data_IF_538963628685
#
_entry.id   IF_538963628685
#
_cell.length_a   1.000
_cell.length_b   1.000
_cell.length_c   1.000
_cell.angle_alpha   90.00
_cell.angle_beta   90.00
_cell.angle_gamma   90.00
#
_symmetry.space_group_name_H-M   'P 1'
#
loop_
_entity.id
_entity.type
_entity.pdbx_description
1 polymer ?
#
# COMPACT_ATOMS: atom_id res chain seq x y z
N UNK A 1 28.27 16.26 -35.95
CA UNK A 1 28.06 14.92 -36.61
C UNK A 1 29.42 14.78 -37.57
N UNK A 2 29.86 13.44 -37.59
CA UNK A 2 31.02 12.35 -37.79
C UNK A 2 30.93 13.05 -39.49
N UNK A 3 32.20 13.10 -39.87
CA UNK A 3 32.23 13.33 -41.59
C UNK A 3 32.26 11.73 -41.82
N UNK A 4 31.48 11.42 -43.12
CA UNK A 4 31.33 9.99 -43.64
C UNK A 4 32.02 10.88 -45.18
N UNK A 5 33.48 11.12 -44.87
CA UNK A 5 34.09 11.41 -46.40
C UNK A 5 34.38 9.57 -47.46
N UNK A 6 33.46 9.29 -48.01
CA UNK A 6 33.22 8.04 -48.71
C UNK A 6 34.75 8.42 -49.51
N UNK A 7 36.29 7.36 -49.14
CA UNK A 7 37.34 7.34 -50.10
C UNK A 7 36.84 6.39 -51.06
N UNK A 8 36.76 6.53 -52.52
CA UNK A 8 37.02 6.59 -53.47
C UNK A 8 38.45 6.11 -53.93
N UNK A 9 38.38 4.92 -54.07
CA UNK A 9 40.09 3.79 -54.28
C UNK A 9 40.13 4.45 -55.67
N UNK A 10 40.49 5.34 -56.75
CA UNK A 10 41.05 5.53 -57.43
C UNK A 10 41.81 5.05 -58.36
N UNK A 11 42.31 3.91 -57.45
CA UNK A 11 43.72 2.53 -58.20
C UNK A 11 43.35 1.95 -58.75
N UNK A 12 42.04 1.46 -59.28
CA UNK A 12 42.11 0.65 -60.63
C UNK A 12 42.18 0.83 -61.98
N UNK A 13 43.34 1.98 -62.67
CA UNK A 13 43.11 2.61 -63.15
C UNK A 13 44.51 2.91 -63.66
N UNK A 14 46.03 2.48 -63.10
CA UNK A 14 46.74 3.07 -62.92
C UNK A 14 47.96 1.82 -62.72
N UNK A 15 47.54 0.93 -63.71
CA UNK A 15 49.20 -0.53 -64.01
C UNK A 15 49.11 -0.34 -65.69
N UNK A 16 50.36 -0.47 -66.11
CA UNK A 16 50.94 -0.16 -67.06
C UNK A 16 51.81 -1.30 -67.71
N UNK A 17 51.52 -2.20 -68.97
CA UNK A 17 51.26 -3.08 -70.02
C UNK A 17 53.22 -3.02 -69.81
N UNK A 18 53.43 -4.45 -70.35
CA UNK A 18 54.43 -4.38 -71.42
C UNK A 18 54.58 -5.72 -72.33
N UNK A 19 54.14 -4.97 -73.53
CA UNK A 19 54.82 -5.37 -75.01
C UNK A 19 54.58 -6.67 -75.70
N UNK A 20 53.90 -7.09 -76.86
CA UNK A 20 54.56 -7.60 -78.22
C UNK A 20 53.71 -8.95 -78.10
N UNK A 21 53.12 -9.49 -78.89
CA UNK A 21 53.11 -10.07 -80.57
C UNK A 21 51.81 -10.49 -80.77
N UNK A 22 50.75 -10.51 -81.69
CA UNK A 22 51.01 -10.79 -83.26
C UNK A 22 49.62 -10.23 -83.77
N UNK A 23 49.96 -10.05 -85.21
CA UNK A 23 49.12 -9.54 -85.81
C UNK A 23 48.39 -10.35 -86.66
N UNK A 24 46.83 -10.65 -86.24
CA UNK A 24 45.70 -10.68 -86.63
C UNK A 24 44.80 -9.52 -87.47
N UNK A 25 44.75 -9.06 -88.55
CA UNK A 25 43.70 -7.74 -88.40
C UNK A 25 42.94 -8.24 -88.23
N UNK A 26 42.21 -7.67 -87.03
CA UNK A 26 40.97 -7.33 -86.76
C UNK A 26 40.32 -6.23 -87.44
N UNK A 27 39.67 -5.95 -88.37
CA UNK A 27 38.95 -5.22 -89.08
C UNK A 27 38.39 -4.19 -87.77
N UNK A 28 39.34 -3.21 -87.67
CA UNK A 28 38.74 -1.76 -87.47
C UNK A 28 37.15 -1.23 -87.87
N UNK A 29 36.20 -1.38 -87.62
CA UNK A 29 35.05 -0.97 -88.19
C UNK A 29 34.58 1.15 -88.36
N UNK A 30 35.81 1.62 -87.52
CA UNK A 30 35.64 2.82 -87.87
C UNK A 30 36.32 3.51 -88.80
N UNK A 31 35.63 3.70 -89.65
CA UNK A 31 36.23 4.81 -91.38
C UNK A 31 35.58 5.98 -90.95
N UNK A 32 36.37 7.01 -90.62
CA UNK A 32 35.87 8.61 -90.72
C UNK A 32 34.77 8.79 -91.59
N UNK A 33 33.80 9.37 -91.11
CA UNK A 33 33.57 10.59 -91.65
C UNK A 33 32.12 10.86 -91.92
N UNK A 34 30.96 9.76 -91.80
CA UNK A 34 29.71 9.36 -91.91
C UNK A 34 28.66 10.03 -91.25
N UNK A 35 28.23 11.53 -90.89
CA UNK A 35 27.76 11.97 -90.31
C UNK A 35 26.80 11.49 -89.75
N UNK A 36 25.84 11.13 -90.30
CA UNK A 36 24.20 10.04 -90.29
C UNK A 36 24.97 9.40 -88.96
N UNK A 37 25.97 8.22 -88.83
CA UNK A 37 26.96 7.96 -87.81
C UNK A 37 26.86 8.14 -86.65
N UNK A 38 27.96 9.18 -86.84
CA UNK A 38 28.22 9.60 -85.52
C UNK A 38 27.02 10.55 -84.70
N UNK A 39 25.96 11.06 -85.49
CA UNK A 39 24.87 11.58 -85.15
C UNK A 39 23.80 10.45 -84.78
N UNK A 40 24.06 9.04 -85.34
CA UNK A 40 23.27 7.84 -84.51
C UNK A 40 23.75 7.49 -83.32
N UNK A 41 25.31 7.53 -83.02
CA UNK A 41 25.97 6.93 -81.72
C UNK A 41 25.28 7.99 -81.07
N UNK A 42 25.53 9.18 -81.15
CA UNK A 42 25.58 10.60 -80.22
C UNK A 42 23.97 10.41 -79.88
N UNK A 43 23.53 9.88 -80.51
CA UNK A 43 21.67 9.71 -80.11
C UNK A 43 21.36 8.92 -79.19
N UNK A 44 22.14 7.91 -79.63
CA UNK A 44 22.11 6.46 -78.72
C UNK A 44 22.78 6.73 -77.06
N UNK A 45 23.87 7.27 -77.08
CA UNK A 45 24.34 7.44 -75.85
C UNK A 45 23.28 8.61 -75.10
N UNK A 46 23.31 9.48 -76.01
CA UNK A 46 22.01 10.62 -75.17
C UNK A 46 21.14 9.63 -74.32
N UNK A 47 20.44 9.44 -75.31
CA UNK A 47 19.11 8.43 -75.03
C UNK A 47 19.63 7.15 -73.72
N UNK A 48 20.72 6.68 -73.85
CA UNK A 48 21.42 5.49 -72.89
C UNK A 48 21.34 6.14 -71.78
N UNK A 49 21.43 7.60 -71.73
CA UNK A 49 22.20 8.22 -70.46
C UNK A 49 21.33 8.57 -69.56
N UNK A 50 19.98 9.49 -70.62
CA UNK A 50 18.47 9.99 -69.74
C UNK A 50 17.71 8.85 -69.63
N UNK A 51 18.48 7.21 -69.82
CA UNK A 51 17.93 6.16 -69.30
C UNK A 51 18.26 5.67 -68.12
N UNK A 52 19.55 6.47 -68.17
CA UNK A 52 20.10 5.71 -66.67
C UNK A 52 19.77 6.78 -65.67
N UNK A 53 20.08 8.12 -66.01
CA UNK A 53 19.17 9.17 -65.10
C UNK A 53 18.10 8.79 -64.39
N UNK A 54 16.90 8.59 -65.25
CA UNK A 54 15.67 8.14 -65.17
C UNK A 54 15.33 6.82 -63.90
N UNK A 55 16.73 6.16 -64.39
CA UNK A 55 16.54 4.69 -63.23
C UNK A 55 17.11 5.04 -61.97
N UNK A 56 17.96 5.77 -62.30
CA UNK A 56 18.66 6.61 -60.87
C UNK A 56 18.34 7.54 -59.98
N UNK A 57 17.44 8.55 -60.97
CA UNK A 57 16.68 9.02 -60.19
C UNK A 57 15.29 8.26 -59.31
N UNK A 58 14.61 7.60 -60.05
CA UNK A 58 13.57 6.17 -59.29
C UNK A 58 13.76 5.57 -58.26
N UNK A 59 15.43 4.81 -58.52
CA UNK A 59 15.82 4.32 -57.23
C UNK A 59 16.29 5.53 -55.94
N UNK A 60 16.75 6.38 -56.27
CA UNK A 60 16.68 6.95 -55.24
C UNK A 60 15.44 7.70 -54.40
N UNK A 61 14.81 7.80 -55.15
CA UNK A 61 13.72 8.18 -55.01
C UNK A 61 12.41 7.63 -54.20
N UNK A 62 12.72 5.59 -54.85
CA UNK A 62 11.84 4.83 -54.08
C UNK A 62 12.96 4.36 -52.71
N UNK A 63 14.32 5.05 -52.26
CA UNK A 63 15.19 4.76 -51.54
C UNK A 63 14.49 6.33 -50.46
N UNK A 64 14.66 7.02 -51.03
CA UNK A 64 13.92 8.18 -49.79
C UNK A 64 12.52 7.73 -49.15
N UNK A 65 11.43 7.25 -50.29
CA UNK A 65 10.37 7.01 -49.94
C UNK A 65 10.43 5.92 -48.48
N UNK A 66 10.98 5.04 -49.15
CA UNK A 66 11.26 3.99 -47.47
C UNK A 66 11.97 4.35 -46.32
N UNK A 67 12.82 5.37 -46.45
CA UNK A 67 13.37 6.04 -45.29
C UNK A 67 13.04 7.28 -44.56
N UNK A 68 11.51 7.63 -45.29
CA UNK A 68 10.65 8.06 -44.90
C UNK A 68 9.58 7.50 -44.40
N UNK A 69 9.17 6.26 -44.78
CA UNK A 69 8.09 5.39 -44.17
C UNK A 69 8.82 4.28 -43.01
N UNK A 70 10.12 4.03 -42.81
CA UNK A 70 10.97 3.66 -42.19
C UNK A 70 10.56 4.69 -40.38
N UNK A 71 11.41 6.00 -41.05
CA UNK A 71 11.26 7.11 -40.10
C UNK A 71 9.91 7.48 -39.41
N UNK A 72 9.20 7.33 -40.15
CA UNK A 72 7.45 7.55 -40.11
C UNK A 72 7.11 6.52 -38.36
N UNK A 73 7.45 5.12 -39.14
CA UNK A 73 7.28 3.93 -38.19
C UNK A 73 7.77 3.98 -37.10
N UNK A 74 9.14 4.18 -36.96
CA UNK A 74 9.79 4.29 -35.46
C UNK A 74 9.67 5.27 -35.30
N UNK A 75 9.27 6.60 -35.31
CA UNK A 75 8.57 7.63 -34.69
C UNK A 75 7.78 7.33 -33.77
N UNK A 76 6.50 6.75 -34.32
CA UNK A 76 4.89 6.00 -34.64
C UNK A 76 5.56 5.06 -33.53
N UNK A 77 6.08 4.67 -33.54
CA UNK A 77 6.31 3.37 -32.42
C UNK A 77 7.08 3.67 -31.25
N UNK A 78 7.79 4.72 -30.90
CA UNK A 78 8.63 5.30 -30.18
C UNK A 78 7.53 6.52 -29.29
N UNK A 79 6.78 7.17 -30.03
CA UNK A 79 5.32 7.92 -29.66
C UNK A 79 4.56 6.89 -29.06
N UNK A 80 4.35 6.24 -29.33
CA UNK A 80 3.22 4.99 -29.12
C UNK A 80 3.46 4.36 -28.09
N UNK A 81 4.74 3.59 -27.76
CA UNK A 81 5.51 2.88 -26.61
C UNK A 81 5.47 4.28 -25.24
N UNK A 82 5.75 5.46 -25.54
CA UNK A 82 5.70 6.52 -24.59
C UNK A 82 4.38 6.89 -23.85
N UNK A 83 3.58 6.84 -24.88
CA UNK A 83 2.40 6.88 -24.54
C UNK A 83 1.51 5.83 -23.68
N UNK A 84 1.63 4.68 -24.47
CA UNK A 84 1.55 3.48 -23.51
C UNK A 84 1.96 3.26 -22.37
N UNK A 85 3.06 3.62 -22.04
CA UNK A 85 3.67 3.20 -20.84
C UNK A 85 3.12 4.63 -19.29
N UNK A 86 2.97 5.68 -20.27
CA UNK A 86 2.20 6.87 -19.67
C UNK A 86 0.98 6.71 -19.32
N UNK A 87 0.04 6.24 -20.09
CA UNK A 87 -1.03 5.09 -20.01
C UNK A 87 -1.54 4.09 -18.55
N UNK A 88 -0.35 3.33 -18.87
CA UNK A 88 0.37 1.59 -17.70
C UNK A 88 0.44 2.78 -16.34
N UNK A 89 1.35 3.52 -16.51
CA UNK A 89 1.71 4.55 -15.44
C UNK A 89 0.60 4.80 -14.55
N UNK A 90 -0.31 5.52 -15.10
CA UNK A 90 -1.68 6.20 -14.97
C UNK A 90 -2.81 4.97 -14.54
N UNK A 91 -2.82 4.33 -15.36
CA UNK A 91 -3.70 2.88 -14.93
C UNK A 91 -3.05 2.39 -13.68
N UNK A 92 -1.62 1.88 -13.25
CA UNK A 92 -1.24 1.41 -12.14
C UNK A 92 -1.61 2.03 -10.66
N UNK A 93 -1.55 3.73 -11.19
CA UNK A 93 -1.13 4.81 -9.97
C UNK A 93 -3.25 4.55 -9.60
N UNK A 94 -4.09 4.04 -10.39
CA UNK A 94 -5.61 4.26 -9.94
C UNK A 94 -5.73 3.20 -9.55
N UNK A 95 -5.08 2.19 -9.76
CA UNK A 95 -5.59 0.84 -9.38
C UNK A 95 -4.98 0.49 -7.78
N UNK A 96 -3.65 1.12 -7.89
CA UNK A 96 -3.25 1.30 -6.30
C UNK A 96 -3.93 2.25 -5.38
N UNK A 97 -4.27 3.54 -6.21
CA UNK A 97 -5.13 3.84 -5.43
C UNK A 97 -7.10 3.65 -4.53
N UNK A 98 -7.34 2.53 -5.83
CA UNK A 98 -8.48 2.12 -5.60
C UNK A 98 -8.09 1.20 -4.19
N UNK A 99 -7.25 0.33 -4.62
CA UNK A 99 -6.99 -0.84 -3.81
C UNK A 99 -6.29 -0.09 -2.29
N UNK A 100 -6.12 0.81 -1.68
CA UNK A 100 -5.77 1.38 -1.00
C UNK A 100 -6.98 1.78 -0.44
N UNK A 101 -8.09 2.60 -1.05
CA UNK A 101 -9.21 3.27 -0.41
C UNK A 101 -10.41 1.93 0.24
N UNK A 102 -9.89 0.27 -1.03
CA UNK A 102 -10.42 -0.36 -0.20
C UNK A 102 -10.35 -0.96 1.07
N UNK A 103 -9.09 -1.10 0.59
CA UNK A 103 -8.48 -1.58 2.15
C UNK A 103 -8.58 -0.76 3.08
N UNK A 104 -9.11 0.44 3.10
CA UNK A 104 -9.16 2.06 4.62
C UNK A 104 -11.05 1.47 4.45
N UNK A 105 -11.62 1.32 3.69
CA UNK A 105 -12.88 1.36 3.70
C UNK A 105 -13.18 -0.46 4.39
N UNK A 106 -12.36 -1.28 4.62
CA UNK A 106 -12.65 -2.72 4.79
C UNK A 106 -11.97 -2.57 6.10
N UNK A 107 -11.03 -1.97 6.40
CA UNK A 107 -10.34 -2.02 7.82
C UNK A 107 -11.34 -0.37 8.50
N UNK A 108 -12.15 0.52 7.97
CA UNK A 108 -13.45 0.84 8.19
C UNK A 108 -14.46 0.30 8.94
N UNK A 109 -14.95 -0.93 8.50
CA UNK A 109 -15.77 -1.36 8.21
C UNK A 109 -15.86 -2.19 9.76
N UNK A 110 -14.77 -2.82 9.47
CA UNK A 110 -14.38 -4.32 10.62
C UNK A 110 -14.57 -3.10 11.43
N UNK A 111 -13.81 -1.94 11.64
CA UNK A 111 -13.72 -1.73 12.92
C UNK A 111 -15.00 -1.00 13.50
N UNK A 112 -15.49 -0.57 12.49
CA UNK A 112 -17.64 -0.53 12.98
C UNK A 112 -17.76 -1.37 13.66
N UNK A 113 -17.95 -2.83 13.28
CA UNK A 113 -18.08 -4.15 13.60
C UNK A 113 -17.76 -4.20 14.57
N UNK A 114 -16.83 -4.48 15.48
CA UNK A 114 -16.09 -4.59 16.10
C UNK A 114 -16.35 -3.79 17.18
N UNK A 115 -16.57 -2.31 16.60
CA UNK A 115 -16.62 -1.32 18.26
C UNK A 115 -18.11 -2.23 18.12
N UNK A 116 -19.39 -2.47 17.33
CA UNK A 116 -20.58 -3.19 17.52
C UNK A 116 -20.81 -3.92 18.30
N UNK A 117 -20.09 -4.98 18.17
CA UNK A 117 -20.03 -6.06 19.17
C UNK A 117 -19.33 -5.89 20.46
N UNK A 118 -18.29 -5.34 20.35
CA UNK A 118 -17.76 -4.81 22.07
C UNK A 118 -18.89 -4.03 22.85
N UNK A 119 -20.04 -3.66 22.41
CA UNK A 119 -20.62 -2.71 23.17
C UNK A 119 -21.41 -3.71 23.15
N UNK A 120 -21.77 -4.71 22.28
CA UNK A 120 -23.01 -5.55 22.89
C UNK A 120 -22.33 -6.53 23.66
N UNK A 121 -21.29 -6.98 23.56
CA UNK A 121 -21.07 -8.04 24.75
C UNK A 121 -20.40 -7.09 26.06
N UNK A 122 -20.75 -5.83 26.18
CA UNK A 122 -20.34 -4.58 27.58
C UNK A 122 -19.05 -4.59 27.80
N UNK A 123 -18.71 -4.51 26.65
CA UNK A 123 -16.63 -4.48 26.28
C UNK A 123 -16.36 -3.01 26.54
N UNK A 124 -15.20 -2.38 27.14
CA UNK A 124 -14.85 -1.03 26.48
C UNK A 124 -14.81 -1.31 25.10
N UNK A 125 -14.95 0.09 24.40
CA UNK A 125 -15.03 0.46 23.16
C UNK A 125 -13.78 0.63 22.95
N UNK A 126 -12.80 1.27 23.48
CA UNK A 126 -11.56 1.53 23.67
C UNK A 126 -10.57 0.36 23.20
N UNK A 127 -11.08 -0.66 23.12
CA UNK A 127 -10.13 -2.50 23.10
C UNK A 127 -10.27 -2.32 21.62
N UNK A 128 -11.08 -1.86 20.85
CA UNK A 128 -10.94 -1.57 19.42
C UNK A 128 -9.19 -1.91 18.22
N UNK A 129 -9.11 -0.59 19.46
CA UNK A 129 -7.62 0.16 19.13
C UNK A 129 -6.62 -0.77 19.19
N UNK A 130 -6.84 -2.11 19.95
CA UNK A 130 -5.66 -3.49 20.45
C UNK A 130 -6.27 -4.56 19.45
N UNK A 131 -7.27 -4.39 18.52
CA UNK A 131 -7.56 -5.40 17.69
C UNK A 131 -6.88 -5.31 16.10
N UNK A 132 -6.54 -6.29 15.70
CA UNK A 132 -5.88 -6.73 14.12
C UNK A 132 -7.26 -6.48 13.03
N UNK A 133 -7.49 -5.24 12.70
CA UNK A 133 -8.34 -5.38 11.92
C UNK A 133 -7.43 -5.21 10.39
N UNK A 134 -6.40 -6.19 9.77
CA UNK A 134 -6.19 -6.28 8.85
C UNK A 134 -7.14 -7.41 8.12
N UNK A 135 -7.74 -8.26 8.48
CA UNK A 135 -8.62 -9.15 8.47
C UNK A 135 -9.30 -9.86 9.08
N UNK A 136 -10.50 -10.55 9.04
CA UNK A 136 -11.33 -10.69 9.54
C UNK A 136 -11.65 -11.42 10.74
N UNK A 137 -10.68 -12.88 10.24
CA UNK A 137 -11.05 -14.10 10.85
C UNK A 137 -9.89 -13.93 11.99
N UNK A 138 -8.57 -12.92 11.74
CA UNK A 138 -7.33 -12.32 12.08
C UNK A 138 -8.40 -11.61 13.72
N UNK A 139 -9.12 -11.09 13.15
CA UNK A 139 -10.25 -9.78 14.22
C UNK A 139 -10.49 -10.75 15.08
N UNK A 140 -11.82 -11.91 14.52
CA UNK A 140 -12.55 -12.75 15.41
C UNK A 140 -11.40 -13.12 16.57
N UNK A 141 -10.42 -13.77 15.87
CA UNK A 141 -9.44 -14.74 17.02
C UNK A 141 -9.41 -13.39 18.33
N UNK A 142 -8.77 -12.39 17.82
CA UNK A 142 -8.29 -11.59 18.72
C UNK A 142 -9.19 -10.68 19.76
N UNK A 143 -10.09 -10.66 18.87
CA UNK A 143 -11.45 -10.56 19.78
C UNK A 143 -11.92 -11.53 20.59
N UNK A 144 -11.81 -12.63 20.52
CA UNK A 144 -12.49 -13.76 21.47
C UNK A 144 -11.37 -13.82 21.94
N UNK A 145 -10.31 -13.94 22.28
CA UNK A 145 -9.03 -14.03 23.00
C UNK A 145 -9.43 -12.84 24.64
N UNK A 146 -9.27 -11.48 23.70
CA UNK A 146 -9.91 -10.16 24.86
C UNK A 146 -10.49 -10.32 25.21
N UNK A 147 -11.89 -11.15 25.27
CA UNK A 147 -12.83 -11.12 25.77
C UNK A 147 -12.77 -11.89 26.82
N UNK A 148 -12.02 -13.14 26.76
CA UNK A 148 -11.95 -14.48 27.46
C UNK A 148 -11.16 -14.15 29.08
N UNK A 149 -10.25 -12.78 27.95
CA UNK A 149 -9.27 -12.74 29.04
C UNK A 149 -9.87 -11.27 30.05
N UNK A 150 -10.40 -10.70 29.81
CA UNK A 150 -11.41 -9.96 30.18
C UNK A 150 -12.05 -9.85 31.31
N UNK A 151 -13.23 -11.06 30.62
CA UNK A 151 -14.45 -11.59 31.46
C UNK A 151 -13.35 -12.58 32.75
N UNK A 152 -12.03 -13.05 32.60
CA UNK A 152 -11.13 -13.33 33.59
C UNK A 152 -10.75 -12.44 34.48
N UNK A 153 -10.23 -11.40 33.88
CA UNK A 153 -9.72 -10.13 35.01
C UNK A 153 -11.34 -9.85 35.94
N UNK A 154 -12.29 -9.83 35.04
CA UNK A 154 -13.33 -8.96 35.91
C UNK A 154 -13.78 -10.29 37.04
N UNK A 155 -13.76 -11.79 36.51
CA UNK A 155 -14.39 -12.56 37.76
C UNK A 155 -13.73 -12.83 38.96
N UNK A 156 -12.23 -12.57 38.30
CA UNK A 156 -11.31 -12.36 39.45
C UNK A 156 -11.18 -11.18 40.56
N UNK A 157 -11.52 -9.95 39.91
CA UNK A 157 -11.88 -8.68 41.03
C UNK A 157 -12.95 -8.78 41.75
N UNK A 158 -14.37 -9.41 40.91
CA UNK A 158 -15.62 -9.55 41.58
C UNK A 158 -15.73 -10.72 42.84
N UNK A 159 -14.61 -11.49 42.42
CA UNK A 159 -14.65 -12.48 43.91
C UNK A 159 -13.52 -11.83 44.76
N UNK A 160 -12.22 -10.93 44.48
CA UNK A 160 -11.91 -10.62 45.22
C UNK A 160 -12.71 -9.17 46.30
N UNK A 161 -13.81 -8.69 45.68
CA UNK A 161 -14.70 -7.24 45.87
C UNK A 161 -15.52 -8.22 46.99
N UNK A 162 -16.08 -9.16 46.31
CA UNK A 162 -17.18 -10.05 47.74
C UNK A 162 -16.57 -10.48 48.40
N UNK A 163 -15.33 -11.56 48.51
CA UNK A 163 -14.27 -11.07 49.49
C UNK A 163 -14.74 -9.96 50.68
N UNK A 164 -13.79 -9.30 50.10
CA UNK A 164 -13.65 -7.82 50.86
C UNK A 164 -14.91 -7.37 51.70
N UNK A 165 -16.09 -7.09 50.74
CA UNK A 165 -17.04 -6.37 51.12
C UNK A 165 -18.22 -7.48 52.33
N UNK A 166 -17.67 -9.17 52.33
CA UNK A 166 -18.21 -9.87 53.29
C UNK A 166 -17.26 -9.38 54.29
N UNK A 167 -16.04 -9.60 54.08
CA UNK A 167 -15.13 -9.20 55.30
C UNK A 167 -15.55 -7.85 56.17
N UNK A 168 -15.28 -6.56 55.19
CA UNK A 168 -15.96 -5.55 55.81
C UNK A 168 -17.84 -5.87 56.78
N UNK A 169 -18.60 -6.43 55.99
CA UNK A 169 -19.47 -6.60 56.49
C UNK A 169 -19.71 -7.55 57.61
N UNK A 170 -18.67 -8.05 57.83
CA UNK A 170 -18.29 -9.23 59.18
C UNK A 170 -17.97 -8.49 60.12
N UNK A 171 -16.72 -7.51 59.72
CA UNK A 171 -16.53 -6.26 60.64
C UNK A 171 -17.20 -5.20 60.92
N UNK A 172 -18.47 -5.02 60.22
CA UNK A 172 -19.32 -4.03 60.84
C UNK A 172 -20.49 -5.06 61.59
N UNK A 173 -20.61 -6.08 61.41
CA UNK A 173 -21.17 -6.70 62.63
C UNK A 173 -20.64 -6.87 63.87
N UNK A 174 -19.60 -6.85 63.66
CA UNK A 174 -18.78 -6.85 65.18
C UNK A 174 -18.82 -5.31 65.50
N UNK A 175 -18.85 -4.71 64.56
CA UNK A 175 -18.55 -2.99 65.07
C UNK A 175 -19.68 -2.49 64.22
N UNK A 176 -21.01 -2.52 64.55
CA UNK A 176 -22.20 -1.67 63.93
C UNK A 176 -22.04 -0.31 64.03
N UNK A 177 -22.54 0.48 62.70
CA UNK A 177 -22.80 1.65 62.78
C UNK A 177 -23.63 2.79 63.94
N UNK A 178 -23.50 3.13 65.02
CA UNK A 178 -23.61 3.16 66.24
C UNK A 178 -22.74 2.95 67.24
N UNK A 179 -21.69 1.86 67.35
CA UNK A 179 -20.61 1.65 68.09
C UNK A 179 -20.05 3.42 68.47
N UNK A 180 -20.44 3.84 69.49
CA UNK A 180 -19.96 4.90 70.01
C UNK A 180 -18.89 4.37 70.44
N UNK A 181 -17.37 4.65 69.64
CA UNK A 181 -16.40 3.87 70.96
C UNK A 181 -16.24 5.33 72.24
N UNK A 182 -17.04 5.66 72.20
CA UNK A 182 -17.23 6.69 73.31
C UNK A 182 -17.83 5.70 74.93
N UNK A 183 -16.81 5.56 75.17
CA UNK A 183 -16.98 4.95 76.94
C UNK A 183 -18.00 5.64 77.41
N UNK A 184 -18.14 6.73 77.83
CA UNK A 184 -18.82 8.18 78.44
C UNK A 184 -20.45 7.83 78.22
N UNK A 185 -20.91 7.50 77.18
CA UNK A 185 -22.18 7.49 76.72
C UNK A 185 -23.11 5.99 77.56
N UNK A 186 -24.14 6.56 78.20
CA UNK A 186 -24.79 5.68 78.72
C UNK A 186 -26.14 4.90 77.66
N UNK A 187 -25.99 3.45 77.36
CA UNK A 187 -26.64 2.84 76.30
C UNK A 187 -28.20 3.03 77.02
N UNK A 188 -28.72 3.07 78.49
CA UNK A 188 -30.06 3.33 78.61
C UNK A 188 -31.00 4.45 78.77
N UNK A 189 -30.09 5.61 78.38
CA UNK A 189 -30.71 6.99 78.35
C UNK A 189 -31.51 6.89 77.16
N UNK A 190 -32.99 7.86 76.78
CA UNK A 190 -33.03 8.52 76.27
C UNK A 190 -32.92 8.61 75.09
N UNK A 191 -31.99 9.30 74.96
CA UNK A 191 -31.19 10.20 73.80
C UNK A 191 -29.81 9.53 73.42
N UNK A 192 -29.69 8.42 73.65
CA UNK A 192 -28.43 7.73 72.99
C UNK A 192 -28.76 6.20 73.85
N UNK A 193 -30.35 5.68 73.47
CA UNK A 193 -30.71 4.22 73.84
C UNK A 193 -29.89 3.28 72.29
N UNK A 194 -29.44 2.22 72.99
CA UNK A 194 -28.60 1.52 72.22
C UNK A 194 -29.21 0.21 72.49
N UNK A 195 -30.15 -0.80 71.67
CA UNK A 195 -30.30 -1.99 72.64
C UNK A 195 -29.58 -3.53 72.39
N UNK A 196 -28.53 -3.04 71.25
CA UNK A 196 -27.28 -3.80 71.18
C UNK A 196 -26.42 -3.94 71.70
N UNK A 197 -26.11 -2.59 72.36
CA UNK A 197 -25.24 -2.41 73.81
C UNK A 197 -25.43 -2.63 74.76
N UNK A 198 -26.84 -2.61 75.23
CA UNK A 198 -27.52 -3.29 76.18
C UNK A 198 -27.02 -4.78 76.28
N UNK A 199 -27.40 -5.54 75.02
CA UNK A 199 -27.44 -6.81 75.53
C UNK A 199 -25.90 -7.30 75.67
N UNK A 200 -24.94 -6.51 75.32
CA UNK A 200 -23.86 -6.73 75.12
C UNK A 200 -22.95 -6.47 76.51
N UNK A 201 -23.86 -5.62 77.12
CA UNK A 201 -23.03 -5.24 78.73
C UNK A 201 -23.74 -6.11 79.78
N UNK A 202 -25.68 -6.35 79.28
CA UNK A 202 -25.76 -7.52 80.21
C UNK A 202 -24.88 -8.63 79.97
N UNK A 203 -24.58 -9.24 79.07
CA UNK A 203 -24.02 -10.59 79.03
C UNK A 203 -22.44 -10.15 79.40
N UNK A 204 -21.95 -9.29 79.15
CA UNK A 204 -20.07 -9.27 79.42
C UNK A 204 -20.01 -9.02 81.40
N UNK A 205 -21.10 -7.95 81.63
CA UNK A 205 -21.04 -7.37 82.99
C UNK A 205 -22.51 -6.88 83.37
N UNK A 206 -22.79 -8.07 84.18
CA UNK A 206 -24.64 -7.84 84.50
C UNK A 206 -24.59 -6.50 85.91
N UNK A 207 -23.75 -6.41 86.38
CA UNK A 207 -23.48 -5.41 87.52
C UNK A 207 -23.10 -4.21 86.86
N UNK A 208 -22.13 -3.99 86.14
CA UNK A 208 -22.30 -2.25 85.63
C UNK A 208 -23.64 -2.16 84.30
N UNK A 209 -24.26 -3.24 83.77
CA UNK A 209 -25.57 -3.07 82.93
C UNK A 209 -26.82 -2.32 84.11
N UNK A 210 -26.56 -2.45 85.68
CA UNK A 210 -27.59 -2.45 86.42
C UNK A 210 -27.36 -1.02 87.02
N UNK A 211 -25.93 -0.81 87.18
CA UNK A 211 -25.11 0.94 87.46
C UNK A 211 -25.90 1.78 86.45
N UNK A 212 -25.67 1.48 85.35
CA UNK A 212 -26.21 2.52 83.87
C UNK A 212 -27.50 2.46 84.41
N UNK A 213 -28.47 1.17 84.30
CA UNK A 213 -29.77 1.11 84.18
C UNK A 213 -30.33 2.51 85.39
N UNK A 214 -29.96 2.42 86.26
CA UNK A 214 -30.26 3.29 87.29
C UNK A 214 -29.64 4.68 87.64
N UNK A 215 -28.58 5.30 86.36
CA UNK A 215 -27.92 6.44 86.60
C UNK A 215 -28.66 6.88 84.89
N UNK A 216 -29.46 6.29 84.33
CA UNK A 216 -30.55 6.59 82.90
C UNK A 216 -32.21 6.92 83.50
N UNK A 217 -32.43 6.33 84.86
CA UNK A 217 -33.91 7.16 85.55
C UNK A 217 -33.35 8.44 86.39
N UNK A 218 -32.46 9.02 86.56
CA UNK A 218 -32.20 10.39 87.60
C UNK A 218 -32.20 11.34 85.95
#
# INVERSE_FOLDING_TARGET
MKNLLMKLDLQLFAEEQPSDQNSEQIRNPYEAGNPEFDAAVSKAVNTALENNDKKWQSKLDEKLEKVRQDAKTEAEKMAQMNAEQKADYDRQQREAALDQRELELNMRELRAQSITQLTEDNLPVELVDLLDLSDADKCQTAYNKLKTTWEKAVGTWEKSLQKKVKEELKNSVDNPLGDATNPEVNPWKKETLNLTKQGQILKEDPERAKVLMAQANK
#
